data_IF_959244657815
#
_entry.id   IF_959244657815
#
_cell.length_a   1.000
_cell.length_b   1.000
_cell.length_c   1.000
_cell.angle_alpha   90.00
_cell.angle_beta   90.00
_cell.angle_gamma   90.00
#
_symmetry.space_group_name_H-M   'P 1'
#
loop_
_entity.id
_entity.type
_entity.pdbx_description
1 polymer ?
#
# COMPACT_ATOMS: atom_id res chain seq x y z
N UNK A 1 -12.08 -4.98 4.44
CA UNK A 1 -10.85 -5.07 3.70
C UNK A 1 -9.93 -6.36 4.10
N UNK A 2 -9.21 -7.06 3.17
CA UNK A 2 -8.66 -8.54 2.71
C UNK A 2 -7.17 -8.26 3.65
N UNK A 3 -7.21 -7.16 4.70
CA UNK A 3 -5.79 -7.31 4.83
C UNK A 3 -4.29 -7.61 4.66
N UNK A 4 -4.95 -8.86 5.18
CA UNK A 4 -3.31 -10.06 5.06
C UNK A 4 -3.25 -10.39 3.56
N UNK A 5 -4.12 -10.09 2.62
CA UNK A 5 -3.75 -10.32 1.21
C UNK A 5 -3.54 -9.44 0.41
N UNK A 6 -3.81 -8.34 0.72
CA UNK A 6 -3.55 -7.12 -0.52
C UNK A 6 -2.17 -6.84 -0.89
N UNK A 7 -1.47 -6.72 0.37
CA UNK A 7 0.53 -6.89 -0.39
C UNK A 7 0.62 -8.15 -1.26
N UNK A 8 -0.08 -9.19 -1.67
CA UNK A 8 0.40 -10.68 -2.05
C UNK A 8 0.36 -10.19 -3.41
N UNK A 9 1.51 -10.60 -4.21
CA UNK A 9 1.54 -10.50 -5.84
C UNK A 9 0.50 -11.60 -6.88
N UNK A 10 -0.50 -10.55 -7.57
CA UNK A 10 -1.24 -11.33 -8.11
C UNK A 10 -2.86 -10.96 -7.50
N UNK A 11 -3.02 -10.66 -6.15
CA UNK A 11 -3.82 -10.37 -5.47
C UNK A 11 -4.90 -9.24 -6.25
N UNK A 12 -6.20 -9.84 -6.69
CA UNK A 12 -7.16 -8.80 -7.11
C UNK A 12 -8.53 -9.56 -6.06
N UNK A 13 -9.04 -8.57 -5.70
CA UNK A 13 -11.08 -8.79 -5.09
C UNK A 13 -11.50 -9.00 -6.44
N UNK A 14 -12.74 -9.66 -6.25
CA UNK A 14 -13.36 -10.24 -7.79
C UNK A 14 -14.66 -9.52 -7.72
N UNK A 15 -14.43 -8.19 -6.88
CA UNK A 15 -15.81 -6.92 -7.08
C UNK A 15 -15.29 -6.32 -8.18
N UNK A 16 -16.32 -6.85 -9.22
CA UNK A 16 -16.66 -5.33 -10.60
C UNK A 16 -17.08 -4.31 -10.48
N UNK A 17 -16.34 -3.53 -9.84
CA UNK A 17 -16.54 -2.22 -9.96
C UNK A 17 -16.24 -1.87 -11.54
N UNK A 18 -17.27 -0.99 -12.46
CA UNK A 18 -17.40 -0.91 -13.63
C UNK A 18 -16.21 -0.13 -13.74
N UNK A 19 -15.68 0.66 -13.09
CA UNK A 19 -14.20 1.47 -12.78
C UNK A 19 -13.26 0.71 -12.85
N UNK A 20 -12.70 -0.99 -12.44
CA UNK A 20 -11.60 -1.33 -12.01
C UNK A 20 -11.05 -1.93 -13.46
N UNK A 21 -10.50 -0.97 -14.57
CA UNK A 21 -9.76 -1.86 -14.67
C UNK A 21 -9.03 -2.91 -14.78
N UNK A 22 -8.89 -4.06 -15.35
CA UNK A 22 -8.26 -4.73 -15.17
C UNK A 22 -6.44 -5.09 -14.99
N UNK A 23 -6.76 -4.77 -13.60
CA UNK A 23 -5.20 -4.35 -12.77
C UNK A 23 -4.65 -6.18 -12.17
N UNK A 24 -3.30 -6.57 -12.91
CA UNK A 24 -3.17 -7.79 -12.40
C UNK A 24 -2.81 -8.07 -10.50
N UNK A 25 -3.07 -7.30 -9.84
CA UNK A 25 -2.66 -7.47 -8.68
C UNK A 25 -1.17 -6.77 -7.87
N UNK A 26 -0.28 -6.10 -8.55
CA UNK A 26 0.52 -5.94 -8.74
C UNK A 26 1.27 -4.43 -8.49
N UNK A 27 0.69 -3.30 -8.24
CA UNK A 27 0.86 -1.95 -7.57
C UNK A 27 1.18 -1.87 -6.26
N UNK A 28 0.49 -2.65 -5.40
CA UNK A 28 0.40 -2.98 -3.78
C UNK A 28 1.46 -3.69 -3.60
N UNK A 29 1.94 -4.68 -3.86
CA UNK A 29 3.18 -5.50 -4.09
C UNK A 29 4.29 -5.06 -4.05
N UNK A 30 4.48 -3.94 -5.34
CA UNK A 30 5.30 -3.24 -5.96
C UNK A 30 6.00 -2.19 -4.78
N UNK A 31 4.53 -1.38 -4.36
CA UNK A 31 4.44 -0.01 -3.32
C UNK A 31 5.35 -0.75 -1.70
N UNK A 32 4.54 -1.77 -1.20
CA UNK A 32 5.83 -2.45 -0.27
C UNK A 32 7.10 -2.98 -0.62
N UNK A 33 7.41 -3.16 -1.52
CA UNK A 33 9.23 -3.68 -2.40
C UNK A 33 10.04 -2.28 -2.08
N UNK A 34 9.08 -1.40 -2.60
CA UNK A 34 9.90 -0.32 -3.05
C UNK A 34 10.11 0.74 -1.65
N UNK A 35 8.97 0.64 -0.63
CA UNK A 35 9.35 1.06 0.76
C UNK A 35 10.09 0.55 1.73
N UNK A 36 9.81 -0.52 1.60
CA UNK A 36 10.78 -1.70 2.50
C UNK A 36 12.25 -1.53 1.89
N UNK A 37 12.76 -1.64 0.05
CA UNK A 37 14.14 -1.03 0.07
C UNK A 37 14.76 0.27 0.94
N UNK A 38 13.72 1.41 0.56
CA UNK A 38 13.92 2.58 1.30
C UNK A 38 13.73 2.07 3.31
N UNK A 39 13.70 0.93 3.92
CA UNK A 39 14.13 0.56 4.97
C UNK A 39 12.43 1.39 5.38
N UNK A 40 11.57 1.59 5.22
CA UNK A 40 10.46 2.02 5.65
C UNK A 40 9.30 1.02 5.94
N UNK A 41 8.03 1.54 6.35
CA UNK A 41 7.06 0.14 6.26
C UNK A 41 5.70 0.88 5.83
N UNK A 42 4.85 -0.17 5.39
CA UNK A 42 3.91 0.42 4.63
C UNK A 42 2.74 -0.20 5.76
N UNK A 43 1.53 0.25 5.82
CA UNK A 43 0.03 0.04 6.79
C UNK A 43 -1.31 0.40 5.81
N UNK A 44 -1.94 -0.23 6.16
CA UNK A 44 -3.87 0.19 5.53
C UNK A 44 -4.64 -0.52 6.58
N UNK A 45 -5.89 0.78 6.67
CA UNK A 45 -6.80 1.06 7.29
C UNK A 45 -8.00 1.25 6.95
N UNK A 46 -9.37 1.20 7.38
CA UNK A 46 -10.33 1.84 6.73
C UNK A 46 -10.38 3.31 7.40
N UNK A 47 -10.76 4.01 6.37
CA UNK A 47 -11.09 5.27 6.83
C UNK A 47 -11.75 5.61 8.12
N UNK A 48 -11.70 6.81 9.00
CA UNK A 48 -12.11 6.47 10.02
C UNK A 48 -13.65 7.65 10.11
N UNK A 49 -12.91 8.65 8.85
CA UNK A 49 -14.22 9.88 8.57
C UNK A 49 -15.08 9.72 7.33
N UNK A 50 -14.87 8.39 7.33
CA UNK A 50 -16.01 7.77 5.64
C UNK A 50 -15.61 6.68 4.88
N UNK A 51 -16.51 6.65 4.38
CA UNK A 51 -16.19 5.81 3.34
C UNK A 51 -14.87 5.22 2.35
N UNK A 52 -13.79 4.51 2.56
CA UNK A 52 -12.66 3.96 1.76
C UNK A 52 -11.88 3.35 2.81
N UNK A 53 -9.96 2.86 2.11
CA UNK A 53 -9.16 3.06 2.46
C UNK A 53 -8.04 3.85 2.70
N UNK A 54 -7.39 3.93 4.31
CA UNK A 54 -6.36 4.76 3.94
C UNK A 54 -4.66 3.71 4.16
N UNK A 55 -3.83 4.32 2.99
CA UNK A 55 -2.93 3.58 2.68
C UNK A 55 -1.29 4.39 3.51
N UNK A 56 -0.83 4.01 4.97
CA UNK A 56 -0.20 4.82 5.16
C UNK A 56 1.83 4.02 5.44
N UNK A 57 2.72 4.94 5.22
CA UNK A 57 3.78 4.65 4.79
C UNK A 57 4.50 5.71 5.51
N UNK A 58 6.08 5.05 6.16
CA UNK A 58 6.85 5.80 6.92
C UNK A 58 8.60 5.52 5.82
N UNK A 59 9.02 6.72 6.23
CA UNK A 59 10.56 6.23 5.33
C UNK A 59 11.64 7.01 6.14
N UNK A 60 12.63 6.47 6.55
CA UNK A 60 13.74 6.94 7.60
C UNK A 60 14.28 8.29 6.35
N UNK A 61 14.09 8.95 7.29
CA UNK A 61 14.76 10.72 7.05
C UNK A 61 16.13 10.89 7.54
N UNK A 62 16.93 10.98 6.04
CA UNK A 62 18.64 11.20 6.09
C UNK A 62 18.33 12.25 7.02
N UNK A 63 19.55 12.61 8.30
CA UNK A 63 19.24 13.46 9.53
C UNK A 63 20.99 13.58 8.41
N UNK A 64 21.27 15.03 8.31
CA UNK A 64 22.20 15.90 7.67
C UNK A 64 22.72 16.26 9.33
N UNK A 65 23.93 15.90 9.68
CA UNK A 65 24.17 16.48 10.82
C UNK A 65 25.59 17.55 10.77
N UNK A 66 24.91 19.26 10.67
CA UNK A 66 25.70 20.13 10.50
C UNK A 66 26.57 20.10 11.86
N UNK A 67 28.16 19.89 11.62
CA UNK A 67 29.28 20.19 12.18
C UNK A 67 29.69 22.01 12.44
#
# INVERSE_FOLDING_TARGET
MDLPNIFKMFYTTHTKHADAQHGIGLGLPICDAIIKAHGGDISVQNRMDGPGAEFIFTLPMEVEIYE
#
